data_IF_582908295001
#
_entry.id   IF_582908295001
#
_cell.length_a   1.000
_cell.length_b   1.000
_cell.length_c   1.000
_cell.angle_alpha   90.00
_cell.angle_beta   90.00
_cell.angle_gamma   90.00
#
_symmetry.space_group_name_H-M   'P 1'
#
loop_
_entity.id
_entity.type
_entity.pdbx_description
1 polymer ?
#
# COMPACT_ATOMS: atom_id res chain seq x y z
N UNK A 1 26.18 -8.67 28.84
CA UNK A 1 26.46 -7.26 29.44
C UNK A 1 25.36 -6.14 28.29
N UNK A 2 24.66 -5.95 28.61
CA UNK A 2 23.61 -5.91 27.75
C UNK A 2 23.76 -3.92 28.36
N UNK A 3 24.18 -3.14 27.50
CA UNK A 3 24.02 -1.55 27.34
C UNK A 3 22.64 -1.36 27.48
N UNK A 4 22.14 -0.07 28.89
CA UNK A 4 20.86 0.09 28.96
C UNK A 4 20.41 1.45 28.41
N UNK A 5 20.76 1.09 26.79
CA UNK A 5 20.25 2.21 26.18
C UNK A 5 18.86 3.01 26.94
N UNK A 6 19.37 4.06 26.88
CA UNK A 6 17.74 4.78 26.88
C UNK A 6 16.69 5.12 25.92
N UNK A 7 15.53 5.34 26.35
CA UNK A 7 14.58 5.60 24.77
C UNK A 7 14.74 6.80 24.44
N UNK A 8 15.32 7.73 24.91
CA UNK A 8 16.03 8.82 23.87
C UNK A 8 17.31 8.72 22.94
N UNK A 9 17.71 7.77 23.75
CA UNK A 9 18.98 6.95 22.56
C UNK A 9 18.58 6.48 21.52
N UNK A 10 17.63 4.87 21.47
CA UNK A 10 16.95 4.71 20.29
C UNK A 10 16.49 5.36 19.49
N UNK A 11 15.37 6.20 20.10
CA UNK A 11 14.44 7.10 18.85
C UNK A 11 15.55 7.77 18.48
N UNK A 12 16.21 8.38 18.40
CA UNK A 12 17.38 9.01 17.99
C UNK A 12 18.42 7.96 16.91
N UNK A 13 18.51 7.03 17.28
CA UNK A 13 18.96 5.78 16.96
C UNK A 13 18.80 5.67 15.54
N UNK A 14 17.31 4.93 15.55
CA UNK A 14 16.17 4.76 14.72
C UNK A 14 15.52 6.02 13.78
N UNK A 15 15.83 7.49 13.93
CA UNK A 15 14.93 8.59 13.64
C UNK A 15 13.85 8.05 13.66
N UNK A 16 13.30 7.85 15.27
CA UNK A 16 11.81 7.69 15.28
C UNK A 16 11.31 9.34 14.84
N UNK A 17 9.83 9.12 14.02
CA UNK A 17 9.16 10.15 14.43
C UNK A 17 8.05 10.74 15.60
N UNK A 18 8.54 9.72 16.49
CA UNK A 18 7.81 10.10 17.62
C UNK A 18 9.35 10.03 19.16
N UNK A 19 8.99 11.07 19.37
CA UNK A 19 10.03 11.26 20.79
C UNK A 19 9.94 10.56 21.61
N UNK A 20 11.33 10.42 22.81
CA UNK A 20 11.66 9.14 23.75
C UNK A 20 10.31 9.58 24.69
N UNK A 21 9.36 10.63 25.44
CA UNK A 21 8.61 10.70 25.86
C UNK A 21 7.19 10.41 25.75
N UNK A 22 6.92 10.10 23.91
CA UNK A 22 6.00 9.68 23.20
C UNK A 22 6.15 8.22 23.43
N UNK A 23 7.15 7.94 22.82
CA UNK A 23 7.41 5.99 23.52
C UNK A 23 7.17 5.97 24.93
N UNK A 24 7.87 6.63 25.65
CA UNK A 24 7.54 6.04 26.70
C UNK A 24 5.93 6.14 27.53
N UNK A 25 5.12 7.39 27.02
CA UNK A 25 3.63 7.19 26.95
C UNK A 25 3.22 5.61 26.54
N UNK A 26 3.21 5.64 25.37
CA UNK A 26 2.44 4.28 24.35
C UNK A 26 3.14 3.21 25.14
N UNK A 27 4.50 2.99 25.81
CA UNK A 27 4.71 1.82 26.35
C UNK A 27 3.76 1.57 27.65
N UNK A 28 3.87 2.44 28.44
CA UNK A 28 2.46 2.62 30.14
C UNK A 28 1.30 2.21 29.28
N UNK A 29 1.11 2.47 28.34
CA UNK A 29 -0.54 2.68 27.74
C UNK A 29 -0.73 0.71 27.18
N UNK A 30 0.30 0.66 26.56
CA UNK A 30 0.18 -1.23 26.46
C UNK A 30 0.17 -1.53 27.74
N UNK A 31 1.62 -1.43 28.58
CA UNK A 31 1.77 -1.71 29.29
C UNK A 31 0.09 -2.31 30.97
N UNK A 32 -0.84 -1.30 30.25
CA UNK A 32 -2.19 -1.64 31.02
C UNK A 32 -3.22 -1.69 30.46
N UNK A 33 -2.77 -2.73 29.23
CA UNK A 33 -3.82 -3.40 28.39
C UNK A 33 -4.38 -4.46 29.33
N UNK A 34 -5.12 -5.38 28.79
CA UNK A 34 -5.53 -7.14 29.34
C UNK A 34 -4.39 -8.00 28.32
N UNK A 35 -4.01 -8.16 26.91
CA UNK A 35 -3.68 -8.71 26.23
C UNK A 35 -2.16 -8.32 26.60
N UNK A 36 -1.58 -7.41 27.37
CA UNK A 36 -0.15 -6.96 27.41
C UNK A 36 0.82 -8.03 27.43
N UNK A 37 0.51 -9.19 27.90
CA UNK A 37 1.80 -10.55 27.80
C UNK A 37 1.74 -10.83 26.10
N UNK A 38 0.47 -10.81 25.45
CA UNK A 38 0.84 -11.29 23.85
C UNK A 38 1.15 -10.18 22.97
N UNK A 39 0.68 -8.90 23.22
CA UNK A 39 1.53 -8.03 22.73
C UNK A 39 2.93 -7.89 23.25
N UNK A 40 3.60 -7.86 24.26
CA UNK A 40 4.76 -7.93 24.72
C UNK A 40 5.82 -9.19 23.65
N UNK A 41 5.10 -10.10 23.61
CA UNK A 41 5.09 -11.18 22.50
C UNK A 41 5.54 -10.77 21.66
N UNK A 42 4.20 -10.17 20.54
CA UNK A 42 4.66 -9.67 19.14
C UNK A 42 5.00 -8.87 19.05
N UNK A 43 5.47 -7.95 20.10
CA UNK A 43 6.77 -7.01 19.61
C UNK A 43 8.46 -7.48 19.65
N UNK A 44 8.37 -8.35 20.72
CA UNK A 44 9.64 -9.36 20.69
C UNK A 44 9.55 -10.25 19.21
N UNK A 45 8.84 -11.22 18.97
CA UNK A 45 8.79 -11.83 17.43
C UNK A 45 9.01 -10.73 16.84
N UNK A 46 8.48 -9.61 16.58
CA UNK A 46 9.13 -8.92 15.12
C UNK A 46 10.49 -8.58 15.56
N UNK A 47 11.13 -7.96 16.81
CA UNK A 47 12.40 -8.09 17.11
C UNK A 47 13.49 -8.66 16.38
N UNK A 48 12.90 -10.14 16.88
CA UNK A 48 13.54 -11.42 16.65
C UNK A 48 13.98 -11.63 15.01
N UNK A 49 12.29 -11.23 14.23
CA UNK A 49 12.22 -11.65 13.20
C UNK A 49 13.15 -10.63 12.33
N UNK A 50 13.49 -9.47 12.50
CA UNK A 50 14.10 -8.33 12.13
C UNK A 50 15.49 -8.66 12.56
N UNK A 51 15.81 -9.38 13.12
CA UNK A 51 17.33 -10.02 13.83
C UNK A 51 17.80 -11.20 12.84
N UNK A 52 17.03 -11.64 12.71
CA UNK A 52 17.54 -13.23 11.25
C UNK A 52 17.16 -13.21 10.09
N UNK A 53 16.67 -12.03 9.57
CA UNK A 53 16.06 -11.51 8.19
C UNK A 53 16.84 -10.82 7.57
N UNK A 54 17.61 -10.61 6.72
CA UNK A 54 17.66 -9.71 5.48
C UNK A 54 16.71 -9.28 5.50
N UNK A 55 16.50 -7.65 6.38
CA UNK A 55 15.35 -6.63 5.36
C UNK A 55 15.82 -6.24 3.88
N UNK A 56 15.04 -6.26 3.57
CA UNK A 56 14.48 -5.79 2.01
C UNK A 56 15.05 -4.04 1.27
N UNK A 57 14.77 -3.74 2.47
CA UNK A 57 14.83 -2.03 2.62
C UNK A 57 15.73 -1.80 3.64
N UNK A 58 16.60 -0.71 3.04
CA UNK A 58 16.72 0.51 3.93
C UNK A 58 16.04 2.06 3.99
N UNK A 59 15.59 1.46 5.02
CA UNK A 59 14.62 2.90 5.26
C UNK A 59 15.29 3.82 6.00
N UNK A 60 16.48 3.60 6.78
CA UNK A 60 17.64 4.80 7.25
C UNK A 60 18.21 5.35 5.88
N UNK A 61 18.25 4.90 4.84
CA UNK A 61 18.65 5.58 3.83
C UNK A 61 17.68 5.97 2.72
N UNK A 62 16.46 5.58 2.64
CA UNK A 62 15.46 6.20 2.25
C UNK A 62 14.70 7.19 3.13
N UNK A 63 15.27 7.69 4.42
CA UNK A 63 14.85 8.49 5.06
C UNK A 63 15.27 9.97 4.74
N UNK A 64 16.65 9.57 4.08
CA UNK A 64 17.76 10.75 4.11
C UNK A 64 17.76 11.57 2.50
N UNK A 65 16.73 10.67 1.34
CA UNK A 65 16.62 11.31 0.37
C UNK A 65 15.38 12.25 0.11
N UNK A 66 15.76 13.21 -1.20
CA UNK A 66 15.09 14.17 -1.70
C UNK A 66 14.17 14.17 -2.14
N UNK A 67 12.86 13.98 -1.49
CA UNK A 67 11.55 13.60 -1.88
C UNK A 67 10.95 14.98 -2.68
N UNK A 68 11.51 16.16 -2.94
CA UNK A 68 10.96 17.21 -3.87
C UNK A 68 10.37 17.13 -4.96
N UNK A 69 11.12 16.24 -5.56
CA UNK A 69 10.73 15.81 -7.03
C UNK A 69 9.40 14.17 -7.16
N UNK A 70 9.76 13.85 -6.01
CA UNK A 70 8.92 12.32 -6.19
C UNK A 70 7.55 12.52 -7.04
N UNK A 71 6.71 13.16 -6.68
CA UNK A 71 5.99 13.25 -7.24
C UNK A 71 5.25 15.04 -8.17
N UNK A 72 5.57 15.16 -9.25
CA UNK A 72 5.77 15.94 -9.89
C UNK A 72 4.36 16.34 -10.62
N UNK A 73 3.22 17.57 -10.64
CA UNK A 73 2.05 17.52 -11.16
C UNK A 73 1.37 16.84 -12.26
N UNK A 74 2.63 16.97 -13.31
CA UNK A 74 2.13 16.93 -14.62
C UNK A 74 2.68 14.91 -15.11
N UNK A 75 3.19 14.40 -13.27
CA UNK A 75 3.57 12.91 -13.70
C UNK A 75 2.18 12.26 -12.98
N UNK A 76 1.63 12.95 -12.05
CA UNK A 76 0.01 13.14 -11.48
C UNK A 76 -1.05 13.03 -12.52
N UNK A 77 -0.96 14.13 -13.41
CA UNK A 77 -1.95 14.18 -14.17
C UNK A 77 -2.05 12.92 -15.67
N UNK A 78 -0.51 12.62 -15.83
CA UNK A 78 -0.21 11.52 -16.68
C UNK A 78 -0.59 9.87 -15.85
N UNK A 79 -0.35 9.68 -14.63
CA UNK A 79 -0.56 8.50 -14.11
C UNK A 79 -2.26 8.31 -14.07
N UNK A 80 -3.43 9.65 -13.62
CA UNK A 80 -4.74 9.34 -13.22
C UNK A 80 -4.84 9.27 -14.98
N UNK A 81 -4.96 10.01 -16.05
CA UNK A 81 -5.44 9.23 -17.33
C UNK A 81 -5.08 7.86 -17.49
N UNK A 82 -4.11 7.50 -17.15
CA UNK A 82 -3.64 6.46 -17.97
C UNK A 82 -4.12 5.28 -17.23
N UNK A 83 -4.38 5.99 -15.73
CA UNK A 83 -4.96 4.66 -15.09
C UNK A 83 -6.98 4.87 -14.95
N UNK A 84 -7.60 5.81 -15.84
CA UNK A 84 -9.14 6.49 -15.62
C UNK A 84 -8.95 6.35 -14.47
N UNK A 85 -8.02 7.38 -13.50
CA UNK A 85 -8.51 8.03 -12.49
C UNK A 85 -8.79 9.25 -12.65
N UNK A 86 -10.21 9.60 -11.85
CA UNK A 86 -10.24 11.24 -12.36
C UNK A 86 -8.83 11.86 -11.13
N UNK A 87 -8.74 12.36 -12.52
CA UNK A 87 -7.59 13.64 -12.11
C UNK A 87 -8.13 14.99 -10.76
N UNK A 88 -8.81 14.75 -9.42
CA UNK A 88 -9.54 15.66 -8.66
C UNK A 88 -8.62 16.47 -8.73
N UNK A 89 -8.13 17.82 -9.32
CA UNK A 89 -7.32 18.93 -8.91
C UNK A 89 -6.26 18.84 -8.05
N UNK A 90 -5.47 20.25 -7.75
CA UNK A 90 -3.73 20.16 -7.52
C UNK A 90 -4.32 19.60 -5.98
N UNK A 91 -5.10 19.73 -5.06
CA UNK A 91 -5.25 19.19 -3.75
C UNK A 91 -5.34 18.23 -3.53
N UNK A 92 -5.41 17.43 -4.91
CA UNK A 92 -5.48 15.87 -4.38
C UNK A 92 -3.82 15.32 -4.74
N UNK A 93 -3.05 16.01 -6.20
CA UNK A 93 -1.79 15.71 -6.17
C UNK A 93 -1.08 15.93 -5.00
N UNK A 94 -0.95 16.92 -4.04
CA UNK A 94 -0.44 16.93 -3.22
C UNK A 94 -0.50 15.95 -2.59
N UNK A 95 -1.99 15.63 -1.85
CA UNK A 95 -2.58 14.66 -0.93
C UNK A 95 -1.34 13.07 -1.19
N UNK A 96 -1.26 12.46 -2.99
CA UNK A 96 -1.26 11.61 -3.27
C UNK A 96 0.48 11.45 -3.01
N UNK A 97 0.97 12.85 -3.34
CA UNK A 97 2.55 12.80 -3.06
C UNK A 97 2.81 12.81 -1.39
N UNK A 98 2.16 13.08 -0.88
CA UNK A 98 2.47 12.83 0.73
C UNK A 98 2.25 11.07 1.19
N UNK A 99 1.19 10.76 0.52
CA UNK A 99 0.66 9.69 0.31
C UNK A 99 2.03 8.46 0.03
N UNK A 100 2.46 9.10 -1.01
CA UNK A 100 3.77 8.26 -1.60
C UNK A 100 4.62 8.26 -1.09
N UNK A 101 5.07 9.54 -0.25
CA UNK A 101 6.33 9.75 0.40
C UNK A 101 6.25 9.25 1.81
N UNK A 102 5.19 8.90 2.42
CA UNK A 102 5.02 8.04 3.52
C UNK A 102 4.88 6.60 3.47
N UNK A 103 4.54 5.80 2.01
CA UNK A 103 4.57 4.93 1.79
C UNK A 103 6.18 4.78 1.77
N UNK A 104 7.12 5.14 0.59
CA UNK A 104 8.25 5.10 -0.19
C UNK A 104 8.93 5.31 1.60
N UNK A 105 9.23 6.32 2.18
CA UNK A 105 9.90 6.45 3.16
C UNK A 105 9.52 6.06 4.37
N UNK A 106 8.51 5.42 4.71
CA UNK A 106 8.82 4.30 6.46
C UNK A 106 8.86 5.54 7.24
N UNK A 107 7.94 6.52 6.57
CA UNK A 107 7.87 8.35 7.80
C UNK A 107 6.71 8.92 7.53
N UNK A 108 6.18 9.51 8.20
CA UNK A 108 5.15 10.45 8.32
C UNK A 108 5.61 11.85 8.07
N UNK A 109 4.78 12.89 7.34
CA UNK A 109 4.16 13.69 7.47
C UNK A 109 4.88 14.49 8.42
N UNK A 110 5.43 15.46 8.78
CA UNK A 110 6.16 15.87 9.70
C UNK A 110 4.28 16.65 10.40
N UNK A 111 3.94 16.43 12.08
CA UNK A 111 2.75 17.13 12.40
C UNK A 111 2.48 18.54 12.00
N UNK A 112 3.70 19.51 12.42
CA UNK A 112 3.59 20.60 11.90
C UNK A 112 3.53 21.70 10.83
N UNK A 113 3.96 20.71 9.75
CA UNK A 113 4.13 21.22 8.39
C UNK A 113 2.44 21.02 7.33
N UNK A 114 1.84 20.03 8.11
CA UNK A 114 0.11 19.41 7.81
C UNK A 114 -0.94 20.26 8.97
N UNK A 115 -1.84 20.40 8.25
CA UNK A 115 -3.27 20.59 8.75
C UNK A 115 -3.61 19.33 9.35
N UNK A 116 -4.63 18.99 10.35
CA UNK A 116 -4.93 17.78 10.29
C UNK A 116 -6.20 17.34 9.39
N UNK A 117 -6.83 18.09 9.09
CA UNK A 117 -7.97 18.10 7.56
C UNK A 117 -6.17 17.44 6.37
N UNK A 118 -5.38 17.93 6.29
CA UNK A 118 -4.77 17.54 5.43
C UNK A 118 -3.76 15.82 5.74
N UNK A 119 -4.11 15.73 6.89
CA UNK A 119 -3.55 14.60 7.48
C UNK A 119 -4.56 13.39 7.21
N UNK A 120 -5.66 13.84 7.72
CA UNK A 120 -7.14 12.92 7.06
C UNK A 120 -7.04 12.70 5.61
N UNK A 121 -7.26 13.22 5.00
CA UNK A 121 -6.92 13.41 3.66
C UNK A 121 -5.99 12.17 3.30
N UNK A 122 -4.50 12.37 3.30
CA UNK A 122 -3.28 10.88 3.53
C UNK A 122 -3.99 10.27 3.78
N UNK A 123 -4.31 9.68 5.37
CA UNK A 123 -4.67 8.14 5.54
C UNK A 123 -5.86 7.64 5.45
N UNK A 124 -6.82 8.82 4.52
CA UNK A 124 -7.96 8.36 3.55
C UNK A 124 -7.35 8.45 2.32
N UNK A 125 -6.34 8.13 1.58
CA UNK A 125 -6.04 8.27 0.15
C UNK A 125 -6.13 6.72 -0.12
N UNK A 126 -6.29 5.64 0.46
CA UNK A 126 -6.41 4.35 0.43
C UNK A 126 -7.96 3.85 -0.38
N UNK A 127 -8.72 5.14 -0.02
CA UNK A 127 -10.29 4.40 -0.28
C UNK A 127 -10.50 4.93 -1.82
N UNK A 128 -9.12 5.77 -2.44
CA UNK A 128 -9.30 6.26 -3.81
C UNK A 128 -8.27 5.45 -4.88
N UNK A 129 -7.69 4.36 -4.35
CA UNK A 129 -7.11 3.49 -4.91
C UNK A 129 -7.98 2.75 -5.91
N UNK A 130 -7.04 2.51 -7.06
CA UNK A 130 -7.17 1.26 -7.92
C UNK A 130 -6.29 0.55 -7.97
N UNK A 131 -6.61 -1.03 -8.31
CA UNK A 131 -4.98 -2.10 -8.80
C UNK A 131 -4.54 -1.25 -9.44
N UNK A 132 -4.88 -0.49 -10.86
CA UNK A 132 -4.02 0.08 -11.93
C UNK A 132 -3.43 1.60 -11.50
N UNK A 133 -3.97 2.51 -10.43
CA UNK A 133 -3.13 3.30 -9.90
C UNK A 133 -2.74 3.27 -8.80
N UNK A 134 -2.50 2.18 -7.90
CA UNK A 134 -1.59 1.75 -6.99
C UNK A 134 -0.29 1.19 -7.54
N UNK A 135 -0.53 0.09 -8.91
CA UNK A 135 0.81 -0.12 -9.55
C UNK A 135 1.67 1.01 -10.50
N UNK A 136 0.64 1.68 -10.74
CA UNK A 136 1.77 2.97 -11.50
C UNK A 136 2.08 4.23 -10.62
N UNK A 137 1.63 4.39 -9.26
CA UNK A 137 2.65 4.75 -8.54
C UNK A 137 3.50 4.16 -7.81
N UNK A 138 3.55 2.86 -7.56
CA UNK A 138 4.65 1.86 -7.20
C UNK A 138 5.32 1.72 -8.10
N UNK A 139 5.05 1.46 -9.40
CA UNK A 139 6.12 1.81 -10.41
C UNK A 139 6.94 3.03 -10.54
N UNK A 140 6.11 4.44 -10.53
CA UNK A 140 6.77 5.76 -10.42
C UNK A 140 7.73 5.88 -9.21
N UNK A 141 7.45 5.12 -8.18
CA UNK A 141 8.59 5.52 -6.54
C UNK A 141 9.47 4.67 -7.21
N UNK A 142 9.33 3.46 -8.04
CA UNK A 142 10.54 2.57 -7.82
C UNK A 142 11.70 3.39 -9.15
N UNK A 143 10.90 4.16 -10.28
CA UNK A 143 11.68 4.83 -11.12
C UNK A 143 12.32 5.91 -9.87
N UNK A 144 11.93 6.70 -9.25
CA UNK A 144 12.16 7.83 -8.98
C UNK A 144 13.46 7.37 -7.75
N UNK A 145 13.14 6.15 -7.22
CA UNK A 145 14.02 5.22 -6.55
C UNK A 145 15.67 5.04 -6.66
N UNK A 146 15.26 4.68 -8.03
CA UNK A 146 16.39 4.75 -9.14
C UNK A 146 17.27 5.44 -10.00
N UNK A 147 16.49 6.71 -9.43
CA UNK A 147 17.23 7.81 -10.21
C UNK A 147 17.75 8.79 -8.94
N UNK A 148 17.53 8.08 -7.58
CA UNK A 148 17.93 8.65 -6.34
C UNK A 148 19.32 7.68 -5.87
N UNK A 149 19.41 6.49 -6.57
CA UNK A 149 20.52 5.71 -6.02
C UNK A 149 20.11 4.33 -5.48
N UNK A 150 18.98 4.25 -5.96
CA UNK A 150 18.18 3.17 -4.62
C UNK A 150 17.76 2.15 -5.81
N UNK A 151 18.26 0.70 -6.26
CA UNK A 151 18.21 0.17 -6.95
C UNK A 151 17.75 -1.55 -6.07
N UNK A 152 17.29 -2.26 -6.74
CA UNK A 152 16.85 -3.65 -6.18
C UNK A 152 16.01 -3.86 -4.95
N UNK A 153 15.93 -2.55 -4.73
CA UNK A 153 14.87 -2.95 -3.52
C UNK A 153 13.01 -3.03 -3.56
N UNK A 154 12.28 -3.53 -3.03
CA UNK A 154 10.90 -3.45 -3.07
C UNK A 154 9.83 -2.03 -2.40
N UNK A 155 8.90 -1.42 -2.89
CA UNK A 155 8.50 -0.32 -2.75
C UNK A 155 7.92 -0.12 -1.14
N UNK A 156 7.56 -1.17 -0.37
CA UNK A 156 7.16 -1.11 1.06
C UNK A 156 7.53 -3.04 1.55
N UNK A 157 8.07 -2.83 2.20
CA UNK A 157 8.42 -4.03 3.48
C UNK A 157 7.92 -4.31 4.69
N UNK A 158 7.03 -5.45 4.94
CA UNK A 158 6.45 -5.67 6.52
C UNK A 158 7.19 -7.37 6.57
N UNK A 159 7.04 -7.21 7.59
CA UNK A 159 7.37 -8.44 8.35
C UNK A 159 6.09 -9.69 7.80
N UNK A 160 6.61 -11.16 7.94
CA UNK A 160 5.17 -11.92 7.62
C UNK A 160 4.22 -11.74 9.49
N UNK A 161 3.07 -12.08 9.06
CA UNK A 161 1.87 -11.82 10.12
C UNK A 161 2.35 -13.40 11.03
N UNK A 162 2.92 -14.30 10.08
CA UNK A 162 3.17 -15.58 11.09
C UNK A 162 3.87 -15.56 12.60
N UNK A 163 4.86 -14.41 12.29
CA UNK A 163 5.41 -14.14 13.63
C UNK A 163 4.64 -13.96 14.98
N UNK A 164 3.68 -13.59 14.52
CA UNK A 164 2.06 -13.34 15.22
C UNK A 164 1.10 -14.81 15.59
N UNK A 165 1.67 -15.66 15.22
CA UNK A 165 1.26 -16.69 15.17
C UNK A 165 0.67 -17.38 16.47
N UNK A 166 -0.88 -17.56 16.64
CA UNK A 166 -0.64 -18.40 18.18
C UNK A 166 -1.17 -16.99 19.33
N UNK A 167 -1.02 -15.92 19.18
CA UNK A 167 -0.83 -14.73 20.33
C UNK A 167 -2.37 -14.36 20.08
N UNK A 168 -2.90 -13.45 20.70
CA UNK A 168 -3.96 -13.16 21.18
C UNK A 168 -3.68 -11.51 21.00
N UNK A 169 -3.59 -10.94 19.77
CA UNK A 169 -3.60 -9.83 19.87
C UNK A 169 -5.22 -8.65 19.68
N UNK A 170 -4.75 -7.41 20.08
CA UNK A 170 -6.02 -6.61 20.70
C UNK A 170 -6.49 -6.55 18.71
N UNK A 171 -7.76 -6.14 18.73
CA UNK A 171 -8.49 -5.80 17.45
C UNK A 171 -8.99 -7.31 16.77
N UNK A 172 -9.37 -7.32 15.70
CA UNK A 172 -9.90 -8.64 14.70
C UNK A 172 -8.13 -8.57 14.10
N UNK A 173 -8.32 -10.21 13.53
CA UNK A 173 -6.78 -10.49 12.43
C UNK A 173 -7.39 -9.81 10.93
N UNK A 174 -6.42 -8.58 10.61
CA UNK A 174 -6.86 -8.45 9.16
C UNK A 174 -7.33 -9.19 7.82
N UNK A 175 -6.49 -10.67 8.36
CA UNK A 175 -6.34 -11.24 6.76
C UNK A 175 -7.80 -12.32 6.96
N UNK A 176 -8.50 -11.91 7.68
CA UNK A 176 -9.69 -12.83 7.76
C UNK A 176 -11.21 -11.92 7.71
N UNK A 177 -11.18 -10.36 7.46
CA UNK A 177 -11.79 -9.53 6.87
C UNK A 177 -12.58 -9.99 5.44
N UNK A 178 -13.56 -9.48 5.47
CA UNK A 178 -14.70 -9.57 3.92
C UNK A 178 -14.01 -8.26 3.50
N UNK A 179 -12.59 -8.54 2.72
CA UNK A 179 -12.29 -7.68 1.79
C UNK A 179 -13.10 -7.44 0.90
N UNK A 180 -14.20 -8.14 -0.02
CA UNK A 180 -15.34 -8.69 -1.42
C UNK A 180 -16.46 -7.58 -0.28
N UNK A 181 -16.91 -7.66 0.29
CA UNK A 181 -17.76 -6.32 1.57
C UNK A 181 -17.23 -4.97 1.65
N UNK A 182 -15.69 -4.87 2.14
CA UNK A 182 -15.43 -3.73 2.15
C UNK A 182 -15.60 -3.13 0.70
N UNK A 183 -14.98 -3.47 -0.54
CA UNK A 183 -15.13 -2.94 -1.74
C UNK A 183 -16.79 -2.74 -1.97
N UNK A 184 -17.70 -3.70 -1.81
CA UNK A 184 -18.62 -3.35 -2.22
C UNK A 184 -19.31 -2.02 -1.19
N UNK A 185 -18.99 -1.50 -0.33
CA UNK A 185 -19.65 -0.32 0.10
C UNK A 185 -18.72 0.79 -0.36
N UNK A 186 -17.43 0.69 -0.16
CA UNK A 186 -17.07 1.47 -0.60
C UNK A 186 -17.29 2.19 -2.12
N UNK A 187 -17.32 0.97 -3.43
CA UNK A 187 -17.96 1.47 -4.46
C UNK A 187 -19.31 1.91 -4.60
N UNK A 188 -20.40 1.58 -3.88
CA UNK A 188 -21.78 2.23 -3.44
C UNK A 188 -21.54 3.62 -2.95
N UNK A 189 -20.35 4.29 -2.19
CA UNK A 189 -19.76 5.58 -2.11
C UNK A 189 -20.34 5.81 -0.75
N UNK A 190 -20.66 4.53 0.63
CA UNK A 190 -20.17 4.72 1.23
C UNK A 190 -18.73 5.52 2.07
N UNK A 191 -19.12 6.20 3.16
CA UNK A 191 -17.91 6.79 3.88
C UNK A 191 -16.70 5.56 4.29
N UNK A 192 -15.15 5.67 4.26
CA UNK A 192 -14.45 4.54 4.52
C UNK A 192 -15.08 4.38 6.18
N UNK A 193 -15.52 5.35 7.00
CA UNK A 193 -15.67 4.64 8.25
C UNK A 193 -17.00 4.14 8.71
N UNK A 194 -17.75 4.51 7.62
CA UNK A 194 -19.41 4.25 7.67
C UNK A 194 -19.21 2.31 6.86
N UNK A 195 -18.32 2.27 5.83
CA UNK A 195 -17.56 0.74 5.60
C UNK A 195 -16.94 0.49 6.49
N UNK A 196 -16.12 0.52 7.15
CA UNK A 196 -15.65 -0.11 8.03
C UNK A 196 -16.11 -0.80 9.16
N UNK A 197 -17.09 0.03 9.77
CA UNK A 197 -18.24 0.19 10.83
C UNK A 197 -19.52 -0.77 10.09
N UNK A 198 -19.57 -0.69 8.73
CA UNK A 198 -20.66 -1.95 8.06
C UNK A 198 -20.38 -3.69 8.30
N UNK A 199 -18.87 -3.13 8.44
CA UNK A 199 -17.56 -5.09 8.13
C UNK A 199 -17.16 -5.74 9.46
N UNK A 200 -17.40 -4.35 10.57
CA UNK A 200 -17.27 -4.63 11.62
C UNK A 200 -15.42 -5.16 12.24
N UNK A 201 -14.94 -3.93 11.55
CA UNK A 201 -13.73 -3.30 11.56
C UNK A 201 -13.08 -1.89 11.67
N UNK A 202 -12.29 -2.02 12.78
CA UNK A 202 -11.82 -0.42 12.69
C UNK A 202 -11.22 0.20 11.50
N UNK A 203 -11.34 1.73 11.78
CA UNK A 203 -11.01 2.70 10.07
C UNK A 203 -9.74 2.16 9.90
N UNK A 204 -8.82 1.87 10.71
CA UNK A 204 -7.32 1.94 10.65
C UNK A 204 -7.10 0.80 9.69
N UNK A 205 -7.90 -0.58 9.86
CA UNK A 205 -7.95 -1.78 9.38
C UNK A 205 -8.45 -1.60 8.13
N UNK A 206 -9.19 -0.63 7.51
CA UNK A 206 -9.89 -0.28 6.75
C UNK A 206 -8.98 0.42 5.67
N UNK A 207 -8.33 1.34 6.52
CA UNK A 207 -7.20 1.84 5.26
C UNK A 207 -6.11 0.84 4.90
N UNK A 208 -5.42 0.14 6.33
CA UNK A 208 -4.41 -0.68 5.32
C UNK A 208 -5.14 -1.69 4.64
N UNK A 209 -6.47 -2.44 4.89
CA UNK A 209 -7.04 -2.97 3.63
C UNK A 209 -6.77 -2.65 2.17
N UNK A 210 -7.41 -1.38 2.03
CA UNK A 210 -7.07 -0.82 0.84
C UNK A 210 -6.15 -0.46 0.33
N UNK A 211 -4.87 -0.22 1.33
CA UNK A 211 -3.63 -0.23 0.94
C UNK A 211 -3.15 -1.51 0.13
N UNK A 212 -3.24 -2.53 0.59
CA UNK A 212 -2.96 -3.70 0.55
C UNK A 212 -4.12 -4.59 -0.98
N UNK A 213 -4.94 -4.13 -0.62
CA UNK A 213 -5.77 -4.79 -1.60
C UNK A 213 -7.30 -3.59 -2.28
N UNK A 214 -6.58 -2.60 -3.00
CA UNK A 214 -7.14 -1.72 -3.61
C UNK A 214 -8.57 -2.11 -4.07
N UNK A 215 -9.72 -1.42 -4.09
CA UNK A 215 -11.23 -1.55 -4.87
C UNK A 215 -10.76 -1.67 -6.36
N UNK A 216 -11.45 -2.62 -6.94
CA UNK A 216 -11.49 -2.85 -8.38
C UNK A 216 -12.24 -1.34 -9.36
N UNK A 217 -11.84 -1.30 -10.30
CA UNK A 217 -13.09 -0.24 -10.65
C UNK A 217 -14.08 -0.91 -11.50
N UNK A 218 -15.30 -0.13 -11.27
CA UNK A 218 -16.18 -1.41 -12.20
C UNK A 218 -15.56 -1.35 -13.61
N UNK A 219 -16.00 -2.93 -14.17
CA UNK A 219 -15.22 -3.05 -15.69
C UNK A 219 -15.75 -2.28 -16.74
N UNK A 220 -16.64 -1.03 -16.89
CA UNK A 220 -17.23 -0.17 -17.73
C UNK A 220 -16.53 0.82 -18.04
N UNK A 221 -15.06 0.83 -17.98
CA UNK A 221 -14.65 2.12 -18.09
C UNK A 221 -13.07 1.78 -19.44
N UNK A 222 -13.40 2.14 -21.13
CA UNK A 222 -12.23 1.70 -22.09
C UNK A 222 -11.41 2.28 -21.43
N UNK A 223 -10.55 3.14 -20.56
CA UNK A 223 -9.49 3.68 -20.50
C UNK A 223 -8.54 3.01 -19.48
N UNK A 224 -8.71 2.17 -18.88
CA UNK A 224 -8.11 1.05 -17.28
C UNK A 224 -7.77 -0.01 -18.12
N UNK A 225 -8.70 -0.29 -19.90
CA UNK A 225 -7.96 -1.07 -20.59
C UNK A 225 -6.67 -1.33 -21.24
N UNK A 226 -6.27 0.17 -21.69
CA UNK A 226 -5.05 0.35 -22.21
C UNK A 226 -3.94 -0.01 -21.06
N UNK A 227 -4.26 0.82 -20.14
CA UNK A 227 -3.02 0.37 -18.87
C UNK A 227 -3.17 -0.86 -18.64
N UNK A 228 -3.78 -1.77 -18.29
CA UNK A 228 -4.04 -3.52 -18.71
C UNK A 228 -3.47 -4.36 -19.78
N UNK A 229 -3.94 -3.65 -20.88
CA UNK A 229 -2.84 -4.39 -22.29
C UNK A 229 -1.58 -3.93 -22.10
N UNK A 230 -1.17 -2.82 -22.07
CA UNK A 230 0.61 -2.26 -21.63
C UNK A 230 1.15 -2.97 -20.86
N UNK A 231 0.28 -3.89 -19.58
CA UNK A 231 1.44 -4.28 -18.75
C UNK A 231 1.46 -6.15 -19.25
N UNK A 232 -0.22 -6.58 -19.82
CA UNK A 232 0.31 -7.66 -20.13
C UNK A 232 1.12 -8.00 -21.07
N UNK A 233 1.84 -6.93 -21.95
CA UNK A 233 2.72 -7.51 -22.53
C UNK A 233 4.16 -6.69 -22.36
N UNK A 234 5.19 -7.71 -22.71
CA UNK A 234 6.67 -6.70 -22.82
C UNK A 234 6.61 -6.16 -23.97
N UNK A 235 7.55 -4.85 -23.72
CA UNK A 235 7.05 -3.62 -24.51
C UNK A 235 8.05 -3.82 -26.03
N UNK A 236 8.29 -4.84 -26.12
CA UNK A 236 8.82 -5.20 -27.54
C UNK A 236 7.70 -6.39 -28.72
N UNK A 237 7.09 -6.99 -27.63
CA UNK A 237 5.70 -7.81 -28.10
C UNK A 237 4.63 -6.87 -28.63
N UNK A 238 4.59 -5.74 -27.74
CA UNK A 238 3.47 -4.76 -27.65
C UNK A 238 3.28 -3.66 -29.71
N UNK A 239 4.75 -3.44 -29.32
CA UNK A 239 5.03 -2.89 -30.96
C UNK A 239 4.99 -4.01 -32.11
N UNK A 240 5.39 -5.23 -31.89
CA UNK A 240 5.55 -5.84 -33.17
C UNK A 240 3.74 -6.37 -33.36
N UNK A 241 3.01 -6.55 -32.61
CA UNK A 241 1.61 -6.60 -32.76
C UNK A 241 0.62 -5.49 -33.18
N UNK A 242 1.05 -4.63 -32.64
CA UNK A 242 0.37 -3.18 -33.32
C UNK A 242 0.69 -2.95 -35.06
N UNK A 243 2.22 -2.75 -35.17
CA UNK A 243 2.50 -2.90 -36.10
C UNK A 243 2.66 -3.84 -37.14
N UNK A 244 2.46 -4.98 -37.10
CA UNK A 244 2.50 -6.40 -38.18
C UNK A 244 0.91 -7.06 -38.30
N UNK A 245 0.20 -6.45 -37.31
CA UNK A 245 -1.11 -7.38 -37.58
C UNK A 245 -2.24 -6.17 -37.50
N UNK A 246 -1.96 -4.84 -37.38
CA UNK A 246 -3.27 -4.12 -37.27
C UNK A 246 -4.82 -4.68 -36.52
N UNK A 247 -4.14 -5.04 -35.22
CA UNK A 247 -5.20 -5.47 -34.27
C UNK A 247 -5.60 -4.29 -33.72
N UNK A 248 -6.68 -3.59 -32.61
CA UNK A 248 -7.15 -2.76 -32.07
C UNK A 248 -6.77 -2.49 -30.91
N UNK A 249 -6.35 -1.99 -30.04
CA UNK A 249 -6.08 -1.68 -28.59
C UNK A 249 -6.92 -2.74 -27.76
N UNK A 250 -8.45 -1.84 -28.52
CA UNK A 250 -9.90 -3.12 -27.45
C UNK A 250 -9.63 -4.47 -27.56
N UNK A 251 -9.03 -4.97 -28.71
CA UNK A 251 -8.81 -6.63 -29.12
C UNK A 251 -7.48 -7.11 -28.22
N UNK A 252 -6.64 -6.23 -27.48
CA UNK A 252 -6.05 -6.68 -27.15
C UNK A 252 -5.74 -6.90 -25.75
N UNK A 253 -7.06 -5.97 -25.47
CA UNK A 253 -7.58 -5.88 -23.85
C UNK A 253 -8.29 -6.69 -23.36
N UNK A 254 -9.40 -7.22 -24.14
CA UNK A 254 -10.42 -8.09 -24.05
C UNK A 254 -10.12 -9.49 -24.42
N UNK A 255 -9.08 -9.73 -24.81
CA UNK A 255 -8.06 -11.03 -24.48
C UNK A 255 -7.45 -10.81 -23.02
N UNK A 256 -6.95 -10.09 -22.45
CA UNK A 256 -6.46 -10.38 -21.36
C UNK A 256 -7.44 -10.55 -20.28
N UNK A 257 -8.69 -9.81 -20.43
CA UNK A 257 -9.74 -10.37 -19.98
C UNK A 257 -10.70 -11.56 -19.99
N UNK A 258 -10.33 -11.81 -20.86
CA UNK A 258 -10.72 -13.48 -21.01
C UNK A 258 -9.49 -14.08 -20.75
N UNK A 259 -8.59 -14.18 -19.89
CA UNK A 259 -7.70 -15.69 -19.78
C UNK A 259 -7.87 -15.26 -18.24
N UNK A 260 -8.49 -14.30 -17.28
CA UNK A 260 -8.48 -14.18 -15.90
C UNK A 260 -9.89 -14.53 -15.20
N UNK A 261 -11.45 -14.99 -16.22
CA UNK A 261 -12.11 -15.60 -16.19
C UNK A 261 -12.19 -17.27 -16.30
N UNK A 262 -11.02 -17.64 -16.80
CA UNK A 262 -10.90 -18.97 -17.30
C UNK A 262 -10.51 -19.97 -16.28
N UNK A 263 -9.67 -19.55 -15.12
CA UNK A 263 -8.94 -20.44 -14.24
C UNK A 263 -10.53 -21.62 -13.33
N UNK A 264 -10.92 -21.97 -13.39
CA UNK A 264 -11.69 -22.47 -12.60
C UNK A 264 -11.18 -24.05 -13.00
N UNK A 265 -11.16 -24.69 -11.86
CA UNK A 265 -10.51 -25.75 -11.91
C UNK A 265 -11.40 -26.92 -12.87
N UNK A 266 -10.31 -27.94 -13.56
CA UNK A 266 -10.96 -28.88 -14.76
C UNK A 266 -11.87 -29.76 -13.85
N UNK A 267 -13.01 -29.82 -14.36
CA UNK A 267 -14.15 -30.82 -14.40
C UNK A 267 -13.35 -32.01 -14.49
N UNK A 268 -13.23 -32.77 -13.78
CA UNK A 268 -13.09 -34.10 -13.84
C UNK A 268 -14.53 -35.08 -14.48
N UNK A 269 -14.30 -35.28 -15.89
CA UNK A 269 -15.51 -36.32 -16.19
C UNK A 269 -14.76 -37.87 -16.06
N UNK A 270 -15.21 -38.26 -15.27
CA UNK A 270 -15.45 -39.83 -14.98
C UNK A 270 -16.29 -40.53 -16.01
N UNK A 271 -15.82 -41.19 -16.89
CA UNK A 271 -16.24 -42.26 -17.98
C UNK A 271 -15.71 -43.89 -17.39
N UNK A 272 -16.50 -44.32 -17.43
CA UNK A 272 -16.53 -46.24 -17.09
C UNK A 272 -16.70 -46.64 -15.81
#
# INVERSE_FOLDING_TARGET
MGTRATLDFCVRTIRSPIDGHGVSRILQLLERHADWHDINCAINAVADHLSDVEVPIDYHRRRELDYGSLLPDKTWRRICRDTDTAAQGPARATVARHYLYERVSGSTVESQAISAALRTKIANFPYHLTPELADALDEHAVEFLASQGVRGEPIHYQPSSECFRGLQLPGGNPDDTDIDGLHHHVRNGLTLGDAATQIGVDLEVARYLLTRFPAPVAPNREYGAYYRAKHAYPRQRFIKQYQTQGKSLRDVAKRVGRKQTNDGPPRRGVRS
#
